data_IF_210764632209
#
_entry.id   IF_210764632209
#
_cell.length_a   1.000
_cell.length_b   1.000
_cell.length_c   1.000
_cell.angle_alpha   90.00
_cell.angle_beta   90.00
_cell.angle_gamma   90.00
#
_symmetry.space_group_name_H-M   'P 1'
#
loop_
_entity.id
_entity.type
_entity.pdbx_description
1 polymer ?
#
# COMPACT_ATOMS: atom_id res chain seq x y z
N UNK A 1 -23.05 -10.97 37.85
CA UNK A 1 -22.33 -11.03 36.37
C UNK A 1 -20.91 -9.87 36.35
N UNK A 2 -20.37 -10.61 35.70
CA UNK A 2 -18.84 -9.63 35.68
C UNK A 2 -19.49 -8.90 34.46
N UNK A 3 -19.45 -7.70 35.16
CA UNK A 3 -19.19 -6.20 34.00
C UNK A 3 -17.98 -6.46 33.54
N UNK A 4 -18.03 -7.23 31.89
CA UNK A 4 -17.06 -6.61 30.66
C UNK A 4 -16.54 -5.17 30.90
N UNK A 5 -15.49 -4.46 31.36
CA UNK A 5 -15.15 -3.50 31.06
C UNK A 5 -15.29 -2.91 29.54
N UNK A 6 -15.30 -2.32 29.10
CA UNK A 6 -15.52 -1.91 27.49
C UNK A 6 -14.34 -1.87 27.05
N UNK A 7 -13.81 -2.98 26.45
CA UNK A 7 -12.68 -3.14 25.79
C UNK A 7 -12.75 -1.51 25.32
N UNK A 8 -10.98 -1.64 25.30
CA UNK A 8 -10.94 0.09 24.82
C UNK A 8 -10.23 -0.33 23.55
N UNK A 9 -10.69 0.61 22.19
CA UNK A 9 -11.42 0.33 21.04
C UNK A 9 -9.87 0.45 20.53
N UNK A 10 -9.09 -0.07 19.73
CA UNK A 10 -7.46 -0.28 19.48
C UNK A 10 -7.74 -0.23 17.58
N UNK A 11 -6.86 0.32 17.57
CA UNK A 11 -6.37 0.53 15.49
C UNK A 11 -5.24 -0.83 15.48
N UNK A 12 -5.20 -1.50 14.45
CA UNK A 12 -4.93 -2.50 13.59
C UNK A 12 -4.23 -2.00 12.30
N UNK A 13 -2.90 -1.93 12.08
CA UNK A 13 -2.78 -1.37 10.83
C UNK A 13 -1.63 -2.88 10.42
N UNK A 14 -2.28 -3.57 9.76
CA UNK A 14 -1.74 -5.05 8.80
C UNK A 14 -1.30 -4.96 7.72
N UNK A 15 -0.04 -4.93 7.46
CA UNK A 15 0.57 -5.83 6.15
C UNK A 15 -0.18 -6.89 5.60
N UNK A 16 -0.40 -6.78 4.25
CA UNK A 16 -0.71 -8.04 3.28
C UNK A 16 0.16 -9.02 3.02
N UNK A 17 1.34 -8.30 2.10
CA UNK A 17 2.17 -9.32 1.72
C UNK A 17 3.38 -10.09 2.78
N UNK A 18 3.28 -11.51 2.66
CA UNK A 18 4.35 -11.82 3.53
C UNK A 18 3.59 -11.69 5.34
N UNK A 19 2.16 -11.33 5.66
CA UNK A 19 1.47 -10.65 6.90
C UNK A 19 0.73 -11.60 7.12
N UNK A 20 -0.44 -11.59 5.87
CA UNK A 20 -1.92 -12.30 5.89
C UNK A 20 -1.61 -13.18 4.59
N UNK A 21 -0.76 -12.97 3.50
CA UNK A 21 -0.60 -14.11 2.54
C UNK A 21 0.27 -15.27 2.73
N UNK A 22 0.26 -16.31 2.04
CA UNK A 22 0.98 -17.55 1.92
C UNK A 22 2.48 -17.28 1.27
N UNK A 23 3.51 -17.36 1.99
CA UNK A 23 5.30 -17.54 1.13
C UNK A 23 4.99 -16.76 -0.27
N UNK A 24 4.43 -15.61 -0.08
CA UNK A 24 4.61 -14.00 -1.05
C UNK A 24 3.61 -14.71 -2.28
N UNK A 25 2.88 -15.57 -2.46
CA UNK A 25 2.02 -16.10 -3.53
C UNK A 25 0.89 -14.89 -3.66
N UNK A 26 0.56 -14.23 -2.85
CA UNK A 26 -0.68 -13.43 -2.64
C UNK A 26 -1.83 -14.36 -2.34
N UNK A 27 -1.92 -15.42 -2.07
CA UNK A 27 -3.01 -16.27 -1.67
C UNK A 27 -3.14 -16.04 -0.06
N UNK A 28 -4.41 -15.70 0.26
CA UNK A 28 -4.53 -14.99 1.32
C UNK A 28 -4.88 -16.23 2.88
N UNK A 29 -4.28 -16.30 3.75
CA UNK A 29 -4.39 -17.21 4.63
C UNK A 29 -5.79 -17.00 5.49
N UNK A 30 -6.90 -17.80 5.10
CA UNK A 30 -8.04 -17.63 5.45
C UNK A 30 -7.98 -17.63 6.90
N UNK A 31 -7.73 -18.41 7.39
CA UNK A 31 -7.62 -18.23 9.31
C UNK A 31 -7.11 -17.04 9.77
N UNK A 32 -5.55 -16.36 9.19
CA UNK A 32 -5.27 -14.72 9.79
C UNK A 32 -6.95 -13.94 9.58
N UNK A 33 -7.49 -13.85 8.10
CA UNK A 33 -8.16 -12.94 7.88
C UNK A 33 -9.33 -13.22 8.40
N UNK A 34 -9.89 -14.31 9.16
CA UNK A 34 -11.17 -14.59 10.19
C UNK A 34 -10.64 -14.15 11.29
N UNK A 35 -9.14 -13.92 12.16
CA UNK A 35 -8.78 -13.46 13.18
C UNK A 35 -8.79 -11.81 13.16
N UNK A 36 -8.85 -11.45 12.26
CA UNK A 36 -8.85 -10.22 11.81
C UNK A 36 -10.18 -9.49 11.56
N UNK A 37 -10.95 -10.51 10.84
CA UNK A 37 -12.29 -9.94 11.12
C UNK A 37 -13.09 -10.28 12.61
N UNK A 38 -12.44 -11.14 13.79
CA UNK A 38 -13.34 -11.18 15.06
C UNK A 38 -12.49 -10.24 15.71
N UNK A 39 -11.49 -9.59 15.39
CA UNK A 39 -11.16 -8.37 16.34
C UNK A 39 -11.93 -7.05 16.13
N UNK A 40 -12.30 -7.04 14.33
CA UNK A 40 -13.32 -6.24 13.81
C UNK A 40 -14.66 -5.87 14.55
N UNK A 41 -14.57 -7.58 14.69
CA UNK A 41 -16.01 -7.58 15.54
C UNK A 41 -16.26 -6.87 16.47
N UNK A 42 -15.12 -7.36 17.33
CA UNK A 42 -14.59 -6.75 18.93
C UNK A 42 -15.14 -5.36 18.92
N UNK A 43 -15.04 -4.99 18.07
CA UNK A 43 -15.26 -3.42 17.68
C UNK A 43 -13.74 -2.84 17.53
N UNK A 44 -12.78 -3.19 17.59
CA UNK A 44 -11.52 -2.52 16.77
C UNK A 44 -11.98 -2.33 15.57
N UNK A 45 -10.60 -1.06 14.86
CA UNK A 45 -10.33 -1.09 13.53
C UNK A 45 -9.52 -1.95 13.01
N UNK A 46 -9.49 -2.33 11.84
CA UNK A 46 -8.72 -3.35 11.39
C UNK A 46 -8.45 -2.65 9.63
N UNK A 47 -7.15 -2.20 10.02
CA UNK A 47 -6.92 -1.07 8.38
C UNK A 47 -5.62 -1.91 7.68
N UNK A 48 -5.72 -2.24 6.44
CA UNK A 48 -4.51 -2.92 5.55
C UNK A 48 -3.88 -1.83 5.55
N UNK A 49 -2.49 -1.97 5.55
CA UNK A 49 -1.46 -0.91 4.95
C UNK A 49 -0.29 -1.98 3.94
N UNK A 50 0.11 -1.48 2.83
CA UNK A 50 0.22 -2.33 2.14
C UNK A 50 1.41 -1.28 0.72
N UNK A 51 2.18 -1.86 0.28
CA UNK A 51 2.96 -1.57 -0.37
C UNK A 51 2.17 -2.25 -1.90
N UNK A 52 1.17 -2.26 -2.59
CA UNK A 52 0.15 -2.35 -3.50
C UNK A 52 -0.79 -1.66 -3.67
N UNK A 53 -1.08 -1.57 -4.66
CA UNK A 53 -2.02 -0.45 -4.68
C UNK A 53 -3.34 0.04 -3.32
N UNK A 54 -4.10 0.88 -3.13
CA UNK A 54 -4.81 1.50 -2.77
C UNK A 54 -6.12 0.57 -2.28
N UNK A 55 -6.52 0.66 -3.97
CA UNK A 55 -7.75 0.01 -4.50
C UNK A 55 -7.80 -1.33 -4.42
N UNK A 56 -6.33 -2.33 -4.09
CA UNK A 56 -6.36 -3.71 -3.86
C UNK A 56 -6.64 -3.66 -2.18
N UNK A 57 -5.88 -2.53 -1.50
CA UNK A 57 -6.10 -3.14 0.04
C UNK A 57 -7.53 -2.47 0.17
N UNK A 58 -8.16 -1.78 -0.13
CA UNK A 58 -9.60 -1.35 -0.08
C UNK A 58 -10.05 -2.47 -0.55
N UNK A 59 -10.07 -3.34 -1.63
CA UNK A 59 -10.89 -4.20 -2.22
C UNK A 59 -11.19 -5.28 -0.77
N UNK A 60 -9.80 -5.78 -0.63
CA UNK A 60 -9.49 -7.07 0.51
C UNK A 60 -10.33 -6.40 1.72
N UNK A 61 -9.90 -5.51 2.37
CA UNK A 61 -10.63 -4.82 3.28
C UNK A 61 -12.59 -4.86 3.47
N UNK A 62 -13.08 -4.67 2.24
CA UNK A 62 -14.32 -5.03 2.07
C UNK A 62 -14.87 -6.17 2.18
N UNK A 63 -13.84 -7.31 1.28
CA UNK A 63 -14.44 -8.25 1.07
C UNK A 63 -14.13 -9.48 2.54
N UNK A 64 -13.07 -8.90 2.87
CA UNK A 64 -12.45 -9.58 4.15
C UNK A 64 -13.45 -9.07 5.46
N UNK A 65 -14.55 -8.12 5.06
CA UNK A 65 -15.28 -7.88 6.18
C UNK A 65 -14.65 -7.09 7.85
N UNK A 66 -12.94 -6.07 6.70
CA UNK A 66 -12.43 -5.39 7.92
C UNK A 66 -13.06 -4.21 7.97
N UNK A 67 -12.09 -2.76 8.26
CA UNK A 67 -12.75 -1.54 8.06
C UNK A 67 -12.33 -1.23 6.89
N UNK A 68 -13.57 -0.34 6.08
CA UNK A 68 -13.46 0.14 5.01
C UNK A 68 -13.00 1.39 4.75
N UNK A 69 -10.93 1.20 5.39
CA UNK A 69 -10.26 1.59 4.91
C UNK A 69 -8.91 1.07 4.68
N UNK A 70 -8.26 1.50 3.88
CA UNK A 70 -7.07 0.73 3.40
C UNK A 70 -5.65 2.04 3.24
N UNK A 71 -4.62 1.92 3.48
CA UNK A 71 -3.29 2.79 2.71
C UNK A 71 -2.65 1.74 2.20
N UNK A 72 -2.68 2.17 0.78
CA UNK A 72 -1.20 1.61 -0.06
C UNK A 72 -0.52 2.77 -0.63
N UNK A 73 0.59 2.17 -1.67
CA UNK A 73 0.95 2.33 -2.54
C UNK A 73 2.31 3.09 -1.74
N UNK A 74 2.42 2.55 -0.65
CA UNK A 74 3.69 2.95 0.42
C UNK A 74 3.08 4.25 1.28
N UNK A 75 2.07 3.90 1.66
CA UNK A 75 1.61 5.37 2.00
C UNK A 75 1.23 6.46 1.43
N UNK A 76 1.54 6.38 -0.19
CA UNK A 76 1.14 8.19 -0.59
C UNK A 76 -0.47 7.93 -0.97
N UNK A 77 -1.26 6.38 -0.78
CA UNK A 77 -2.50 6.69 -1.02
C UNK A 77 -3.32 6.15 -0.43
N UNK A 78 -4.79 6.73 0.52
CA UNK A 78 -5.17 6.43 1.15
C UNK A 78 -6.65 6.12 0.66
N UNK A 79 -7.11 5.13 0.24
CA UNK A 79 -8.91 4.80 -0.10
C UNK A 79 -9.50 4.08 1.14
N UNK A 80 -10.70 5.03 0.87
CA UNK A 80 -11.89 4.78 2.11
C UNK A 80 -13.42 4.95 2.21
N UNK A 81 -14.26 4.57 3.28
CA UNK A 81 -15.46 5.24 2.78
C UNK A 81 -16.30 4.34 1.80
N UNK A 82 -17.84 4.16 2.10
CA UNK A 82 -18.97 3.50 1.40
C UNK A 82 -18.69 4.14 -0.36
N UNK A 83 -18.83 5.32 0.03
CA UNK A 83 -18.89 5.66 -1.70
C UNK A 83 -17.05 6.02 -2.75
N UNK A 84 -16.26 5.34 -1.77
CA UNK A 84 -14.65 5.11 -2.47
C UNK A 84 -14.16 6.34 -3.01
N UNK A 85 -13.53 6.96 -1.41
CA UNK A 85 -12.87 8.41 -1.49
C UNK A 85 -11.20 8.22 -1.61
N UNK A 86 -10.61 8.64 -2.38
CA UNK A 86 -9.11 8.76 -2.36
C UNK A 86 -8.58 9.64 -1.54
N UNK A 87 -7.72 9.57 -0.68
CA UNK A 87 -6.71 11.18 -0.13
C UNK A 87 -4.95 10.32 -0.87
N UNK A 88 -4.69 11.35 -1.65
CA UNK A 88 -3.84 11.10 -2.34
C UNK A 88 -2.86 12.22 -1.18
N UNK A 89 -1.41 11.30 -1.40
CA UNK A 89 -0.45 12.13 -0.37
C UNK A 89 0.79 12.31 -0.89
N UNK A 90 1.24 11.38 -2.08
CA UNK A 90 2.33 11.42 -2.91
C UNK A 90 1.35 11.71 -4.15
N UNK A 91 2.74 12.29 -5.06
CA UNK A 91 2.32 12.57 -6.84
C UNK A 91 3.10 12.05 -7.80
N UNK A 92 2.46 11.41 -8.72
CA UNK A 92 2.56 10.28 -9.51
C UNK A 92 3.60 11.09 -10.61
N UNK A 93 2.82 12.51 -10.96
CA UNK A 93 3.87 13.41 -12.29
C UNK A 93 5.43 13.53 -11.72
N UNK A 94 5.67 13.90 -10.32
CA UNK A 94 6.83 13.81 -10.07
C UNK A 94 7.93 12.85 -9.78
N UNK A 95 7.22 11.63 -9.85
CA UNK A 95 7.65 9.74 -9.90
C UNK A 95 7.83 9.70 -11.23
N UNK A 96 7.00 10.50 -12.36
CA UNK A 96 6.91 10.14 -14.12
C UNK A 96 7.91 11.10 -14.18
N UNK A 97 8.11 12.47 -13.82
CA UNK A 97 9.37 13.27 -14.10
C UNK A 97 10.80 12.77 -13.65
N UNK A 98 10.73 12.28 -12.63
CA UNK A 98 11.85 11.82 -12.04
C UNK A 98 12.17 10.27 -12.80
N UNK A 99 11.28 9.84 -13.25
CA UNK A 99 11.86 8.54 -14.11
C UNK A 99 12.53 9.07 -15.38
N UNK A 100 11.76 10.21 -15.70
CA UNK A 100 12.31 10.42 -17.39
C UNK A 100 13.50 11.21 -16.98
N UNK A 101 13.72 11.83 -15.94
CA UNK A 101 15.38 11.94 -15.51
C UNK A 101 16.35 11.33 -15.28
N UNK A 102 15.70 9.82 -14.59
CA UNK A 102 17.07 9.14 -14.42
C UNK A 102 17.41 8.31 -15.78
N UNK A 103 16.42 7.81 -16.79
CA UNK A 103 16.06 7.22 -18.01
C UNK A 103 17.25 8.25 -18.77
N UNK A 104 17.52 9.36 -18.58
CA UNK A 104 18.16 10.40 -19.67
C UNK A 104 19.39 10.56 -18.73
N UNK A 105 19.77 10.45 -17.33
CA UNK A 105 20.99 10.32 -17.19
C UNK A 105 21.76 9.29 -17.23
N UNK A 106 21.46 7.84 -16.91
CA UNK A 106 21.96 6.53 -17.21
C UNK A 106 21.83 5.76 -18.21
N UNK A 107 21.64 6.62 -19.60
CA UNK A 107 20.56 6.43 -21.17
C UNK A 107 20.72 4.83 -21.06
N UNK A 108 19.55 4.47 -20.11
CA UNK A 108 19.27 3.54 -20.13
C UNK A 108 17.55 3.16 -20.56
N UNK A 109 17.03 2.34 -21.02
CA UNK A 109 15.74 2.07 -20.93
C UNK A 109 15.15 1.06 -19.58
N UNK A 110 14.48 2.23 -18.51
CA UNK A 110 13.46 1.02 -17.61
C UNK A 110 12.15 1.21 -17.56
N UNK A 111 11.94 -0.01 -17.61
CA UNK A 111 10.74 -0.76 -17.63
C UNK A 111 9.92 -0.50 -16.34
N UNK A 112 8.53 -0.03 -16.50
CA UNK A 112 7.53 -0.01 -15.79
C UNK A 112 7.13 -1.46 -15.30
N UNK A 113 7.04 -2.15 -13.99
CA UNK A 113 6.48 -3.24 -13.71
C UNK A 113 4.79 -3.17 -14.16
N UNK A 114 4.61 -4.33 -14.71
CA UNK A 114 2.94 -5.05 -14.87
C UNK A 114 2.53 -4.59 -13.37
N UNK A 115 1.62 -3.93 -13.21
CA UNK A 115 1.17 -4.12 -11.40
C UNK A 115 -0.39 -3.21 -11.42
N UNK A 116 -1.12 -3.89 -10.64
CA UNK A 116 -2.52 -2.87 -10.55
C UNK A 116 -2.21 -1.38 -10.71
N UNK A 117 -3.08 -0.34 -11.47
CA UNK A 117 -2.71 0.89 -11.28
C UNK A 117 -2.87 1.40 -10.00
N UNK A 118 -1.49 2.62 -10.06
CA UNK A 118 -0.86 3.40 -9.23
C UNK A 118 -1.71 4.69 -9.18
N UNK A 119 -2.10 5.47 -8.00
CA UNK A 119 -2.55 7.21 -8.32
C UNK A 119 -1.04 7.99 -8.20
N UNK A 120 -0.46 7.28 -7.33
CA UNK A 120 0.85 8.59 -6.53
C UNK A 120 1.66 8.31 -6.70
N UNK A 121 2.17 6.80 -7.63
CA UNK A 121 3.78 6.23 -7.47
C UNK A 121 3.86 5.60 -8.83
N UNK A 122 5.28 5.16 -9.32
CA UNK A 122 5.10 4.60 -10.58
C UNK A 122 6.50 3.22 -9.82
N UNK A 123 5.61 2.46 -10.47
CA UNK A 123 7.04 0.77 -9.99
C UNK A 123 7.09 0.45 -11.12
N UNK A 124 9.27 -0.13 -11.03
CA UNK A 124 9.78 -0.25 -12.07
C UNK A 124 10.25 -1.24 -11.62
N UNK A 125 10.60 -1.85 -12.79
CA UNK A 125 11.61 -3.59 -12.84
C UNK A 125 13.07 -2.94 -12.64
N UNK A 126 13.10 -3.96 -11.51
CA UNK A 126 14.65 -3.32 -10.54
C UNK A 126 16.26 -4.08 -12.16
N UNK A 127 16.40 -3.29 -13.24
CA UNK A 127 17.14 -3.80 -14.28
C UNK A 127 18.31 -2.32 -14.68
N UNK A 128 18.29 -1.77 -13.55
CA UNK A 128 19.12 -0.46 -13.33
C UNK A 128 19.75 -0.78 -12.28
N UNK A 129 21.15 0.24 -12.11
CA UNK A 129 21.80 0.90 -10.61
C UNK A 129 20.73 1.65 -10.08
N UNK A 130 20.20 1.21 -8.50
CA UNK A 130 19.78 1.77 -8.11
C UNK A 130 20.11 3.31 -7.11
N UNK A 131 21.18 2.67 -6.95
CA UNK A 131 22.35 3.65 -5.79
C UNK A 131 22.88 4.81 -6.69
N UNK A 132 23.04 4.70 -7.95
CA UNK A 132 23.21 6.01 -9.30
C UNK A 132 21.72 6.73 -9.79
N UNK A 133 20.80 5.96 -9.45
CA UNK A 133 19.59 6.16 -10.02
C UNK A 133 18.96 7.31 -9.01
N UNK A 134 19.49 6.84 -7.23
CA UNK A 134 19.46 7.83 -5.96
C UNK A 134 20.18 9.03 -5.83
N UNK A 135 21.77 8.97 -6.77
CA UNK A 135 22.15 9.97 -6.73
C UNK A 135 21.69 11.15 -7.53
N UNK A 136 21.01 10.76 -8.41
CA UNK A 136 20.32 11.62 -9.59
C UNK A 136 19.03 12.27 -9.06
N UNK A 137 18.19 11.42 -8.20
CA UNK A 137 16.94 11.52 -7.26
C UNK A 137 17.59 13.33 -6.68
N UNK A 138 19.21 12.87 -5.79
CA UNK A 138 19.52 13.26 -5.01
C UNK A 138 19.87 15.09 -5.20
N UNK A 139 20.62 14.62 -6.06
CA UNK A 139 21.03 15.85 -7.06
C UNK A 139 20.27 16.76 -7.99
N UNK A 140 19.39 16.47 -8.20
CA UNK A 140 18.07 17.15 -8.90
C UNK A 140 17.37 17.56 -7.83
N UNK A 141 17.32 17.26 -6.70
CA UNK A 141 16.46 17.57 -5.60
C UNK A 141 14.99 17.49 -6.32
N UNK A 142 14.88 16.05 -6.65
CA UNK A 142 13.65 15.72 -6.83
C UNK A 142 13.17 15.10 -5.49
N UNK A 143 11.64 15.38 -5.38
CA UNK A 143 10.63 14.67 -4.24
C UNK A 143 9.76 13.60 -4.74
N UNK A 144 10.62 12.36 -4.50
CA UNK A 144 9.74 10.89 -4.74
C UNK A 144 10.35 10.38 -4.07
#
# INVERSE_FOLDING_TARGET
MIQKDPLKKKTFAVDIDGTITLNGMGTIHLGALSKLRSLKDDGHNVILVTGRSSAEGYLLSIFGGLTHLAVGENGGCITFGDKIQHKLLGNKGECVHALATIQSKLDVEIKEKPVFPRMTEVVLERTFDIEQAQKIIDGDNLNV
#
